data_IF_952312606588
#
_entry.id   IF_952312606588
#
_cell.length_a   1.000
_cell.length_b   1.000
_cell.length_c   1.000
_cell.angle_alpha   90.00
_cell.angle_beta   90.00
_cell.angle_gamma   90.00
#
_symmetry.space_group_name_H-M   'P 1'
#
loop_
_entity.id
_entity.type
_entity.pdbx_description
1 polymer ?
#
# COMPACT_ATOMS: atom_id res chain seq x y z
N UNK A 1 -8.67 30.85 -42.14
CA UNK A 1 -9.61 31.87 -41.40
C UNK A 1 -9.58 31.01 -39.76
N UNK A 2 -8.61 31.87 -38.93
CA UNK A 2 -8.52 30.97 -37.83
C UNK A 2 -9.82 31.67 -36.99
N UNK A 3 -10.74 30.40 -36.55
CA UNK A 3 -12.07 30.60 -35.91
C UNK A 3 -11.77 29.88 -34.16
N UNK A 4 -11.75 31.47 -33.15
CA UNK A 4 -11.68 31.69 -31.92
C UNK A 4 -12.08 30.56 -31.09
N UNK A 5 -11.84 29.87 -30.27
CA UNK A 5 -11.95 29.36 -29.12
C UNK A 5 -12.52 30.36 -27.92
N UNK A 6 -13.97 29.86 -27.11
CA UNK A 6 -14.02 30.58 -26.10
C UNK A 6 -13.55 30.31 -24.60
N UNK A 7 -13.12 32.14 -23.97
CA UNK A 7 -12.71 31.99 -23.08
C UNK A 7 -13.65 31.81 -21.80
N UNK A 8 -12.51 30.88 -21.39
CA UNK A 8 -12.92 30.53 -19.96
C UNK A 8 -12.39 31.46 -19.11
N UNK A 9 -13.32 32.05 -17.82
CA UNK A 9 -12.98 33.42 -17.30
C UNK A 9 -12.57 32.64 -15.82
N UNK A 10 -11.90 33.09 -15.40
CA UNK A 10 -10.87 33.25 -13.42
C UNK A 10 -12.33 33.29 -12.96
N UNK A 11 -12.82 31.92 -12.39
CA UNK A 11 -13.67 32.45 -11.43
C UNK A 11 -12.87 32.53 -10.10
N UNK A 12 -12.16 33.73 -9.18
CA UNK A 12 -11.79 34.01 -8.30
C UNK A 12 -12.74 33.10 -7.01
N UNK A 13 -12.64 32.21 -6.23
CA UNK A 13 -13.46 31.96 -5.63
C UNK A 13 -12.73 31.64 -4.26
N UNK A 14 -12.26 32.48 -3.23
CA UNK A 14 -11.99 32.23 -2.33
C UNK A 14 -10.73 32.16 -1.20
N UNK A 15 -10.32 33.61 -1.11
CA UNK A 15 -9.20 34.03 -0.17
C UNK A 15 -10.15 33.36 0.84
N UNK A 16 -10.15 32.40 1.62
CA UNK A 16 -9.94 31.41 2.94
C UNK A 16 -9.26 32.75 3.85
N UNK A 17 -10.12 33.22 4.95
CA UNK A 17 -9.52 34.37 5.90
C UNK A 17 -8.09 33.45 6.53
N UNK A 18 -6.94 33.92 6.19
CA UNK A 18 -5.42 33.47 7.41
C UNK A 18 -6.34 33.46 8.93
N UNK A 19 -6.87 33.88 9.34
CA UNK A 19 -7.29 34.14 10.57
C UNK A 19 -8.06 32.73 11.33
N UNK A 20 -7.23 32.32 11.53
CA UNK A 20 -7.77 30.63 12.17
C UNK A 20 -6.96 29.08 12.07
N UNK A 21 -5.70 29.41 11.77
CA UNK A 21 -5.07 28.42 11.42
C UNK A 21 -4.81 27.90 13.22
N UNK A 22 -4.66 27.23 13.97
CA UNK A 22 -4.30 27.14 15.17
C UNK A 22 -2.77 27.15 14.79
N UNK A 23 -1.74 27.57 15.22
CA UNK A 23 -0.38 27.54 15.44
C UNK A 23 0.19 26.16 16.12
N UNK A 24 -0.20 25.27 15.13
CA UNK A 24 0.82 23.92 15.40
C UNK A 24 2.05 23.78 16.16
N UNK A 25 2.33 23.69 17.20
CA UNK A 25 3.95 23.49 17.49
C UNK A 25 4.00 22.11 17.95
N UNK A 26 5.50 21.72 17.32
CA UNK A 26 5.54 20.43 17.73
C UNK A 26 6.83 20.27 17.83
N UNK A 27 6.87 19.57 19.32
CA UNK A 27 8.44 19.02 20.35
C UNK A 27 8.55 17.97 19.77
N UNK A 28 9.84 17.75 19.54
CA UNK A 28 10.70 16.72 18.49
C UNK A 28 11.76 16.36 19.02
N UNK A 29 12.38 15.25 19.74
CA UNK A 29 13.65 14.54 19.87
C UNK A 29 13.40 14.29 18.99
N UNK A 30 15.40 14.60 18.85
CA UNK A 30 16.40 13.62 17.54
C UNK A 30 17.64 13.38 18.26
N UNK A 31 17.90 12.24 17.82
CA UNK A 31 18.84 11.21 18.26
C UNK A 31 19.99 11.50 16.94
N UNK A 32 21.03 12.11 17.19
CA UNK A 32 21.60 12.54 16.17
C UNK A 32 23.75 12.53 17.06
N UNK A 33 24.62 12.37 16.28
CA UNK A 33 25.74 12.03 17.11
C UNK A 33 26.27 13.98 17.19
N UNK A 34 26.41 14.39 15.89
CA UNK A 34 26.84 15.96 15.71
C UNK A 34 25.51 17.02 15.59
N UNK A 35 24.29 16.74 15.78
CA UNK A 35 23.22 17.35 15.62
C UNK A 35 22.60 17.77 14.52
N UNK A 36 23.88 17.59 13.47
CA UNK A 36 23.56 17.19 11.60
C UNK A 36 22.77 16.76 10.76
N UNK A 37 22.79 15.47 11.76
CA UNK A 37 21.89 14.13 10.52
C UNK A 37 21.43 12.92 11.37
N UNK A 38 19.94 12.26 11.23
CA UNK A 38 19.52 11.49 12.15
C UNK A 38 19.96 10.15 11.94
N UNK A 39 21.20 10.47 12.54
CA UNK A 39 21.95 8.45 12.63
C UNK A 39 22.20 7.65 13.71
N UNK A 40 21.26 7.88 14.40
CA UNK A 40 21.90 7.12 15.57
C UNK A 40 20.99 6.30 16.40
N UNK A 41 20.92 5.03 16.38
CA UNK A 41 19.78 4.10 16.51
C UNK A 41 19.30 4.68 18.68
N UNK A 42 18.28 4.26 18.69
CA UNK A 42 17.86 4.48 19.96
C UNK A 42 18.47 4.09 20.95
N UNK A 43 18.93 2.74 20.56
CA UNK A 43 19.75 2.41 22.05
C UNK A 43 21.22 2.50 22.60
N UNK A 44 21.76 3.20 21.15
CA UNK A 44 22.99 3.99 21.45
C UNK A 44 22.85 5.79 21.52
N UNK A 45 22.28 5.98 21.44
CA UNK A 45 21.75 8.00 22.07
C UNK A 45 22.08 7.56 23.18
N UNK A 46 23.37 8.25 23.62
CA UNK A 46 23.66 9.22 25.02
C UNK A 46 22.94 10.51 24.83
N UNK A 47 21.97 11.18 24.28
CA UNK A 47 21.67 12.58 24.31
C UNK A 47 20.66 12.56 23.27
N UNK A 48 19.85 14.01 23.28
CA UNK A 48 18.61 14.07 22.54
C UNK A 48 18.58 15.15 22.13
N UNK A 49 18.72 15.68 20.82
CA UNK A 49 18.21 17.57 21.13
C UNK A 49 17.14 17.50 20.59
N UNK A 50 16.67 18.31 21.53
CA UNK A 50 15.04 18.62 21.66
C UNK A 50 14.82 20.20 20.73
N UNK A 51 13.84 20.19 19.56
CA UNK A 51 13.32 20.96 19.45
C UNK A 51 11.73 21.23 18.97
N UNK A 52 11.39 23.15 18.98
CA UNK A 52 10.25 23.28 18.80
C UNK A 52 10.18 23.14 17.43
N UNK A 53 9.09 22.82 17.09
CA UNK A 53 8.95 23.17 15.34
C UNK A 53 7.39 23.53 15.12
N UNK A 54 7.66 24.54 14.38
CA UNK A 54 6.45 25.84 13.97
C UNK A 54 6.24 26.08 12.13
N UNK A 55 5.18 27.02 12.05
CA UNK A 55 5.08 27.30 10.71
C UNK A 55 6.35 28.52 10.27
N UNK A 56 7.20 28.64 11.43
CA UNK A 56 8.57 29.49 10.99
C UNK A 56 9.92 28.54 10.63
N UNK A 57 9.66 27.01 11.25
CA UNK A 57 10.61 26.11 11.24
C UNK A 57 11.30 25.67 12.65
N UNK A 58 12.22 25.21 12.75
CA UNK A 58 12.99 24.28 13.69
C UNK A 58 13.45 24.91 14.55
N UNK A 59 13.19 24.87 15.67
CA UNK A 59 14.38 26.09 16.98
C UNK A 59 14.77 24.79 17.76
N UNK A 60 16.22 24.90 17.95
CA UNK A 60 16.85 23.82 18.97
C UNK A 60 16.30 24.23 20.03
N UNK A 61 15.49 23.65 21.64
CA UNK A 61 14.99 24.35 22.83
C UNK A 61 16.33 24.04 23.59
N UNK A 62 16.64 22.68 23.53
CA UNK A 62 17.24 21.61 24.51
C UNK A 62 18.04 20.93 23.94
N UNK A 63 18.97 20.10 24.78
CA UNK A 63 19.94 18.74 24.65
C UNK A 63 20.28 18.09 25.43
N UNK A 64 18.95 16.76 25.99
CA UNK A 64 18.70 16.39 26.94
C UNK A 64 20.13 15.11 27.14
N UNK A 65 20.74 14.94 28.13
CA UNK A 65 21.80 14.08 28.05
C UNK A 65 21.21 12.65 28.69
N UNK A 66 21.48 11.52 29.06
CA UNK A 66 20.89 10.76 29.50
C UNK A 66 21.37 10.68 31.01
N UNK A 67 22.51 10.91 31.09
CA UNK A 67 23.26 10.84 32.07
C UNK A 67 23.14 11.94 33.54
N UNK A 68 22.47 12.80 32.61
CA UNK A 68 21.66 14.17 33.05
C UNK A 68 20.47 13.95 34.03
N UNK A 69 20.15 12.86 33.43
CA UNK A 69 18.37 12.27 33.78
C UNK A 69 18.33 11.26 34.60
N UNK A 70 19.35 10.37 34.79
CA UNK A 70 19.47 9.33 35.88
C UNK A 70 18.67 9.88 37.46
N UNK A 71 18.11 8.73 37.39
CA UNK A 71 17.63 8.94 39.10
C UNK A 71 18.66 8.02 40.18
N UNK A 72 19.31 6.88 39.61
CA UNK A 72 20.20 6.17 40.28
C UNK A 72 21.06 5.49 39.23
N UNK A 73 22.44 4.95 39.72
CA UNK A 73 23.56 4.05 38.72
C UNK A 73 23.06 2.95 38.48
N UNK A 74 21.94 2.35 38.40
CA UNK A 74 21.45 1.31 38.80
C UNK A 74 19.99 1.20 37.65
N UNK A 75 19.83 2.05 37.28
CA UNK A 75 18.62 2.72 36.56
C UNK A 75 18.83 2.30 35.05
N UNK A 76 17.59 1.60 34.49
CA UNK A 76 18.23 1.45 32.96
C UNK A 76 17.42 2.39 32.16
N UNK A 77 18.96 2.77 31.32
CA UNK A 77 19.03 4.09 30.43
C UNK A 77 17.74 4.13 29.79
N UNK A 78 16.88 2.97 29.44
CA UNK A 78 15.97 3.19 28.90
C UNK A 78 14.59 3.44 29.03
N UNK A 79 14.68 3.44 30.76
CA UNK A 79 13.17 4.49 31.48
C UNK A 79 13.69 5.75 31.53
N UNK A 80 15.17 6.12 31.79
CA UNK A 80 15.37 7.77 32.02
C UNK A 80 14.75 7.95 30.42
N UNK A 81 15.38 7.45 29.30
CA UNK A 81 14.81 8.01 27.86
C UNK A 81 13.19 8.51 28.21
N UNK A 82 12.58 7.25 28.34
CA UNK A 82 10.86 7.22 28.44
C UNK A 82 10.57 8.93 29.50
N UNK A 83 10.90 8.48 30.43
CA UNK A 83 10.96 9.99 31.30
C UNK A 83 11.79 11.39 30.47
N UNK A 84 12.65 11.30 29.72
CA UNK A 84 13.09 12.86 29.96
C UNK A 84 12.56 13.32 28.29
N UNK A 85 12.02 12.38 27.66
CA UNK A 85 11.27 12.86 26.31
C UNK A 85 10.13 12.73 25.93
N UNK A 86 9.32 12.69 27.33
CA UNK A 86 7.67 12.17 27.31
C UNK A 86 7.20 13.27 27.28
N UNK A 87 7.65 14.75 26.92
CA UNK A 87 6.90 16.02 26.73
C UNK A 87 6.80 16.09 25.18
N UNK A 88 7.93 15.63 24.48
CA UNK A 88 8.17 15.28 22.87
C UNK A 88 6.88 14.50 22.68
N UNK A 89 6.17 15.24 21.17
CA UNK A 89 5.19 14.43 20.64
C UNK A 89 6.03 13.15 19.74
N UNK A 90 6.96 14.03 19.08
CA UNK A 90 7.98 12.49 18.03
C UNK A 90 8.74 12.65 18.71
N UNK A 91 9.98 11.47 18.27
CA UNK A 91 11.33 11.02 18.04
C UNK A 91 11.85 10.76 17.06
N UNK A 92 12.55 11.23 16.58
CA UNK A 92 13.40 11.48 15.30
C UNK A 92 14.66 9.99 15.44
N UNK A 93 14.76 9.12 14.73
CA UNK A 93 15.88 7.83 15.20
C UNK A 93 16.37 7.44 13.90
N UNK A 94 17.49 7.09 13.83
CA UNK A 94 18.15 6.22 12.49
C UNK A 94 17.48 4.67 12.76
N UNK A 95 17.20 4.25 13.71
CA UNK A 95 16.95 3.02 13.73
C UNK A 95 16.22 2.75 15.55
N UNK A 96 14.96 1.88 16.08
CA UNK A 96 14.41 1.73 16.97
C UNK A 96 13.47 0.25 17.02
N UNK A 97 13.56 -0.40 17.87
CA UNK A 97 13.57 -2.13 18.37
C UNK A 97 11.29 -2.03 18.52
N UNK A 98 10.83 -2.52 18.11
CA UNK A 98 9.38 -2.78 18.58
C UNK A 98 9.44 -2.49 20.14
N UNK A 99 9.70 -3.04 21.12
CA UNK A 99 9.18 -2.77 21.84
C UNK A 99 9.43 -1.51 22.64
N UNK A 100 10.94 -0.83 22.45
CA UNK A 100 11.26 0.99 22.79
C UNK A 100 10.01 1.25 22.20
N UNK A 101 9.27 1.30 20.83
CA UNK A 101 8.50 2.12 20.14
C UNK A 101 7.28 2.03 20.51
N UNK A 102 6.60 0.79 21.16
CA UNK A 102 5.56 0.62 21.66
C UNK A 102 5.49 0.91 23.28
N UNK A 103 6.59 1.32 23.81
CA UNK A 103 6.75 1.92 25.28
C UNK A 103 6.56 3.09 25.16
N UNK A 104 7.04 4.17 23.86
CA UNK A 104 6.97 5.72 23.41
C UNK A 104 5.78 5.87 23.34
N UNK A 105 5.07 5.22 22.27
CA UNK A 105 3.23 5.08 21.84
C UNK A 105 2.33 4.93 22.90
N UNK A 106 2.88 4.18 23.70
CA UNK A 106 1.83 4.38 25.28
C UNK A 106 1.93 5.58 25.84
N UNK A 107 3.01 5.91 25.92
CA UNK A 107 2.90 7.15 26.20
C UNK A 107 3.05 8.76 25.70
N UNK A 108 2.46 8.21 24.68
CA UNK A 108 2.56 9.48 23.47
C UNK A 108 3.40 10.37 22.65
N UNK A 109 4.42 9.37 22.70
CA UNK A 109 5.51 9.83 21.88
C UNK A 109 5.99 8.95 20.26
N UNK A 110 6.06 9.42 19.47
CA UNK A 110 5.97 8.72 18.38
C UNK A 110 7.51 9.05 17.94
N UNK A 111 7.83 7.16 17.79
CA UNK A 111 8.87 6.82 17.62
C UNK A 111 9.26 6.56 15.98
N UNK A 112 10.08 7.32 14.84
CA UNK A 112 10.05 7.05 13.67
C UNK A 112 11.17 7.02 13.21
N UNK A 113 11.40 6.07 12.31
CA UNK A 113 13.02 5.84 11.27
C UNK A 113 12.30 6.35 10.10
N UNK A 114 11.53 7.06 9.70
CA UNK A 114 10.95 7.55 8.10
C UNK A 114 12.07 8.52 8.00
N UNK A 115 12.78 9.56 8.61
CA UNK A 115 13.66 10.58 8.51
C UNK A 115 15.46 10.03 8.47
N UNK A 116 15.48 8.75 9.10
CA UNK A 116 16.70 8.09 8.90
C UNK A 116 17.91 8.85 8.24
N UNK A 117 18.93 9.45 8.39
CA UNK A 117 19.96 9.42 7.33
C UNK A 117 19.42 10.83 6.72
N UNK A 118 18.36 11.26 6.93
CA UNK A 118 17.91 12.55 6.19
C UNK A 118 18.74 13.99 7.32
N UNK A 119 19.09 15.23 7.07
CA UNK A 119 19.30 16.25 7.93
C UNK A 119 18.83 16.83 9.12
N UNK A 120 18.86 17.15 9.80
CA UNK A 120 18.03 17.35 11.13
C UNK A 120 16.77 18.21 10.73
N UNK A 121 17.41 19.89 10.12
CA UNK A 121 16.37 20.30 10.06
C UNK A 121 15.52 20.66 8.81
N UNK A 122 16.44 19.79 7.66
CA UNK A 122 14.91 19.75 6.32
C UNK A 122 14.13 18.68 6.85
N UNK A 123 14.27 17.70 7.69
CA UNK A 123 13.81 16.42 8.34
C UNK A 123 12.37 16.89 9.31
N UNK A 124 12.63 17.94 10.14
CA UNK A 124 11.82 18.47 11.00
C UNK A 124 11.23 19.01 10.42
N UNK A 125 11.47 20.12 9.13
CA UNK A 125 10.05 20.92 8.44
C UNK A 125 9.36 20.10 7.75
N UNK A 126 9.89 19.11 7.07
CA UNK A 126 8.97 18.10 5.94
C UNK A 126 8.06 17.37 7.34
N UNK A 127 8.58 17.21 8.37
CA UNK A 127 7.27 16.05 9.72
C UNK A 127 6.88 17.56 9.73
N UNK A 128 6.81 18.65 10.23
CA UNK A 128 6.01 19.41 10.27
C UNK A 128 4.84 19.81 9.38
N UNK A 129 5.50 20.02 8.42
CA UNK A 129 4.44 19.86 6.55
C UNK A 129 3.45 18.73 6.68
N UNK A 130 3.86 17.83 7.26
CA UNK A 130 3.09 16.37 6.74
C UNK A 130 2.09 16.50 8.03
N UNK A 131 2.54 16.70 8.84
CA UNK A 131 1.72 16.89 10.43
C UNK A 131 0.70 18.29 10.18
N UNK A 132 1.14 19.17 9.42
CA UNK A 132 0.48 20.09 9.57
C UNK A 132 -0.81 19.58 8.40
N UNK A 133 -0.59 18.84 7.28
CA UNK A 133 -1.25 18.36 5.90
C UNK A 133 -2.26 17.44 6.69
N UNK A 134 -1.67 16.59 7.77
CA UNK A 134 -2.78 15.42 8.51
C UNK A 134 -4.15 15.93 9.48
N UNK A 135 -3.84 17.75 9.24
CA UNK A 135 -4.84 17.96 9.91
C UNK A 135 -5.63 18.90 9.47
N UNK A 136 -5.75 18.76 7.64
CA UNK A 136 -6.21 19.52 6.81
C UNK A 136 -7.54 18.26 6.59
N UNK A 137 -8.64 18.90 6.61
CA UNK A 137 -9.42 18.29 6.16
C UNK A 137 -10.01 18.66 4.96
N UNK A 138 -9.56 18.81 4.17
CA UNK A 138 -9.30 18.92 2.56
C UNK A 138 -9.43 17.46 1.89
N UNK A 139 -10.41 17.29 1.06
CA UNK A 139 -10.26 15.99 0.41
C UNK A 139 -9.23 15.41 0.07
N UNK A 140 -8.71 13.88 0.44
CA UNK A 140 -7.40 13.89 -0.35
C UNK A 140 -7.65 13.30 -1.74
N UNK A 141 -6.89 13.69 -2.55
CA UNK A 141 -6.52 13.71 -3.68
C UNK A 141 -6.10 11.95 -3.88
N UNK A 142 -7.20 11.20 -4.90
CA UNK A 142 -7.38 9.67 -5.30
C UNK A 142 -7.05 8.90 -6.59
N UNK A 143 -6.73 10.07 -7.10
CA UNK A 143 -6.85 10.33 -8.64
C UNK A 143 -6.09 9.08 -9.11
N UNK A 144 -4.14 9.08 -8.63
CA UNK A 144 -4.20 7.72 -8.98
C UNK A 144 -3.56 6.45 -7.91
N UNK A 145 -4.82 6.49 -7.16
CA UNK A 145 -4.91 5.03 -5.77
C UNK A 145 -4.87 4.17 -7.56
N UNK A 146 -4.71 2.87 -6.94
CA UNK A 146 -4.28 1.49 -7.72
C UNK A 146 -4.54 0.41 -6.96
N UNK A 147 -5.44 -0.41 -6.70
CA UNK A 147 -4.98 -2.11 -5.94
C UNK A 147 -3.38 -2.15 -6.92
N UNK A 148 -2.52 -2.76 -6.00
CA UNK A 148 -1.23 -3.51 -6.42
C UNK A 148 -1.23 -5.03 -6.36
N UNK A 149 -1.65 -5.49 -5.41
CA UNK A 149 -1.88 -7.14 -5.64
C UNK A 149 -3.02 -7.69 -4.89
N UNK A 150 -3.18 -9.21 -5.38
CA UNK A 150 -4.20 -9.85 -3.86
C UNK A 150 -3.11 -10.94 -3.55
N UNK A 151 -2.56 -11.46 -2.27
CA UNK A 151 -2.02 -12.41 -1.64
C UNK A 151 -2.59 -13.32 -1.57
N UNK A 152 -2.23 -14.41 -2.00
CA UNK A 152 -2.36 -16.10 -1.66
C UNK A 152 -1.64 -16.76 -1.25
N UNK A 153 -1.31 -17.39 0.37
CA UNK A 153 -0.61 -18.53 -0.07
C UNK A 153 -0.84 -19.69 -0.13
N UNK A 154 -0.02 -20.22 -1.00
CA UNK A 154 -0.38 -21.84 -1.84
C UNK A 154 0.93 -22.52 -0.70
N UNK A 155 0.73 -24.05 -1.00
CA UNK A 155 1.30 -24.93 -0.58
C UNK A 155 2.69 -25.27 -1.51
N UNK A 156 2.26 -24.79 -2.70
CA UNK A 156 3.52 -25.25 -3.63
C UNK A 156 3.75 -24.17 -4.51
N UNK A 157 4.76 -23.85 -5.01
CA UNK A 157 5.04 -22.00 -5.53
C UNK A 157 5.17 -22.58 -6.54
N UNK A 158 5.36 -23.88 -7.52
CA UNK A 158 5.45 -24.43 -8.75
C UNK A 158 4.37 -24.79 -9.49
N UNK A 159 3.36 -25.31 -8.59
CA UNK A 159 1.91 -26.03 -9.08
C UNK A 159 0.99 -25.35 -9.28
N UNK A 160 1.10 -24.15 -8.42
CA UNK A 160 0.75 -23.06 -8.25
C UNK A 160 1.32 -22.17 -9.87
N UNK A 161 2.51 -21.59 -9.80
CA UNK A 161 2.96 -20.94 -11.04
C UNK A 161 3.02 -21.64 -12.23
N UNK A 162 2.50 -23.20 -12.55
CA UNK A 162 1.85 -24.05 -13.73
C UNK A 162 0.41 -23.62 -13.99
N UNK A 163 -0.59 -23.41 -12.81
CA UNK A 163 -2.02 -22.96 -12.57
C UNK A 163 -1.89 -22.06 -13.71
N UNK A 164 -1.63 -20.71 -13.05
CA UNK A 164 -2.03 -19.38 -13.69
C UNK A 164 -1.17 -19.10 -14.57
N UNK A 165 0.02 -19.37 -14.65
CA UNK A 165 0.88 -19.53 -16.28
C UNK A 165 0.84 -20.07 -17.39
N UNK A 166 1.12 -21.52 -16.89
CA UNK A 166 0.34 -22.79 -17.69
C UNK A 166 -0.96 -22.21 -17.62
N UNK A 167 -2.09 -22.49 -17.03
CA UNK A 167 -2.88 -22.58 -17.44
C UNK A 167 -4.22 -21.47 -18.00
N UNK A 168 -3.54 -20.32 -17.47
CA UNK A 168 -4.23 -18.94 -17.28
C UNK A 168 -3.62 -17.99 -17.98
N UNK A 169 -2.60 -18.51 -18.36
CA UNK A 169 -1.71 -17.48 -19.23
C UNK A 169 -1.28 -16.30 -18.66
N UNK A 170 -0.70 -16.20 -17.63
CA UNK A 170 -0.55 -15.12 -16.86
C UNK A 170 1.13 -15.19 -17.11
N UNK A 171 2.13 -14.29 -16.83
CA UNK A 171 3.63 -14.30 -16.91
C UNK A 171 3.93 -14.19 -15.36
N UNK A 172 5.12 -14.87 -15.34
CA UNK A 172 5.56 -14.38 -13.86
C UNK A 172 6.43 -13.18 -13.79
N UNK A 173 6.37 -12.06 -13.24
CA UNK A 173 6.85 -10.93 -13.27
C UNK A 173 8.01 -10.53 -12.65
N UNK A 174 8.05 -11.60 -11.40
CA UNK A 174 9.38 -11.12 -10.32
C UNK A 174 8.94 -12.51 -9.42
N UNK A 175 10.21 -12.81 -8.83
CA UNK A 175 10.26 -14.19 -8.35
C UNK A 175 11.32 -13.73 -7.12
N UNK A 176 11.32 -14.01 -5.81
CA UNK A 176 12.22 -13.76 -4.47
C UNK A 176 11.95 -14.69 -3.99
N UNK A 177 13.23 -15.58 -3.10
CA UNK A 177 13.58 -15.99 -1.77
C UNK A 177 13.77 -15.11 -0.44
N UNK A 178 13.14 -15.48 0.44
CA UNK A 178 13.43 -14.42 1.89
C UNK A 178 13.78 -15.59 2.54
N UNK A 179 15.37 -15.98 2.93
CA UNK A 179 16.33 -17.24 3.29
C UNK A 179 15.99 -16.90 5.10
N UNK A 180 15.92 -15.24 5.98
CA UNK A 180 15.76 -15.33 6.77
C UNK A 180 14.70 -15.27 7.64
N UNK A 181 13.38 -15.41 6.67
CA UNK A 181 11.93 -15.66 7.09
C UNK A 181 11.75 -16.99 6.32
N UNK A 182 12.10 -17.82 5.71
CA UNK A 182 11.62 -18.89 5.19
C UNK A 182 10.46 -19.15 4.42
N UNK A 183 10.57 -18.08 3.27
CA UNK A 183 9.76 -18.21 2.23
C UNK A 183 9.72 -18.04 0.93
N UNK A 184 8.90 -18.77 0.07
CA UNK A 184 9.19 -18.36 -1.38
C UNK A 184 8.13 -17.22 -1.69
N UNK A 185 8.18 -16.30 -2.69
CA UNK A 185 7.50 -15.62 -3.52
C UNK A 185 7.56 -15.62 -5.28
N UNK A 186 6.06 -15.43 -5.59
CA UNK A 186 6.30 -14.47 -7.16
C UNK A 186 5.18 -13.62 -7.39
N UNK A 187 5.34 -12.77 -7.88
CA UNK A 187 4.20 -11.95 -8.83
C UNK A 187 3.95 -12.54 -10.17
N UNK A 188 2.54 -12.60 -10.01
CA UNK A 188 2.24 -13.09 -11.46
C UNK A 188 0.85 -12.08 -12.40
N UNK A 189 0.93 -12.15 -12.93
CA UNK A 189 0.06 -10.89 -13.92
C UNK A 189 -0.35 -10.67 -15.45
N UNK A 190 -0.57 -10.09 -16.32
CA UNK A 190 -1.22 -10.06 -17.34
C UNK A 190 -0.89 -8.72 -18.48
N UNK A 191 0.21 -8.79 -19.41
CA UNK A 191 0.63 -7.41 -20.12
C UNK A 191 2.36 -7.37 -19.40
N UNK A 192 2.55 -6.54 -19.94
CA UNK A 192 4.01 -5.97 -19.60
C UNK A 192 4.17 -5.55 -18.69
N UNK A 193 4.28 -5.79 -17.56
CA UNK A 193 4.71 -5.26 -16.06
C UNK A 193 3.81 -5.50 -14.70
N UNK A 194 4.43 -4.28 -14.01
CA UNK A 194 3.38 -4.83 -12.77
C UNK A 194 2.07 -3.02 -12.88
N UNK A 195 1.74 -2.65 -13.48
CA UNK A 195 1.16 -1.75 -14.19
C UNK A 195 -0.08 -1.81 -13.84
N UNK A 196 -0.66 -3.27 -13.78
CA UNK A 196 -1.99 -4.08 -13.35
C UNK A 196 -2.02 -4.61 -12.04
N UNK A 197 -2.82 -4.59 -11.59
CA UNK A 197 -3.23 -5.54 -10.09
C UNK A 197 -2.69 -7.07 -10.28
N UNK A 198 -2.14 -7.56 -9.28
CA UNK A 198 -1.07 -9.12 -9.48
C UNK A 198 -1.78 -9.90 -8.71
N UNK A 199 -1.05 -11.05 -9.16
CA UNK A 199 -1.49 -11.99 -8.00
C UNK A 199 0.16 -12.09 -6.91
N UNK A 200 -0.44 -12.35 -6.04
CA UNK A 200 0.96 -12.86 -5.01
C UNK A 200 0.71 -14.01 -4.25
N UNK A 201 1.90 -14.63 -4.89
CA UNK A 201 2.02 -16.13 -4.61
C UNK A 201 3.16 -16.26 -3.48
N UNK A 202 2.66 -16.38 -2.32
CA UNK A 202 3.78 -16.73 -1.12
C UNK A 202 3.51 -18.40 -0.67
N UNK A 203 4.66 -18.95 -0.89
CA UNK A 203 5.33 -20.53 -0.30
C UNK A 203 5.87 -19.91 0.83
N UNK A 204 5.50 -20.29 2.16
CA UNK A 204 6.26 -20.75 3.50
C UNK A 204 7.11 -21.87 3.81
N UNK A 205 7.84 -22.26 3.66
CA UNK A 205 9.00 -23.50 3.58
C UNK A 205 8.57 -24.72 4.93
N UNK A 206 8.00 -24.07 5.93
CA UNK A 206 7.88 -24.92 7.11
C UNK A 206 6.43 -25.08 7.49
N UNK A 207 5.35 -24.81 6.36
CA UNK A 207 4.08 -25.18 6.45
C UNK A 207 3.66 -26.42 5.69
N UNK A 208 3.12 -27.37 6.17
CA UNK A 208 3.43 -28.62 5.30
C UNK A 208 1.34 -29.11 5.24
N UNK A 209 1.18 -28.65 6.38
CA UNK A 209 -0.58 -28.76 6.61
C UNK A 209 -1.05 -27.61 4.93
N UNK A 210 -2.64 -28.19 4.75
CA UNK A 210 -2.87 -27.47 3.23
C UNK A 210 -3.72 -26.14 4.36
N UNK A 211 -3.56 -24.76 3.74
CA UNK A 211 -4.37 -24.01 4.00
C UNK A 211 -5.91 -24.13 4.22
N UNK A 212 -6.58 -23.60 5.93
CA UNK A 212 -7.67 -23.43 5.57
C UNK A 212 -8.18 -21.77 4.66
N UNK A 213 -8.93 -22.08 4.22
CA UNK A 213 -9.65 -21.12 3.28
C UNK A 213 -10.66 -20.14 3.96
N UNK A 214 -11.52 -20.90 4.91
CA UNK A 214 -12.92 -20.20 5.84
C UNK A 214 -13.85 -20.03 4.88
N UNK A 215 -14.62 -18.91 4.79
CA UNK A 215 -15.88 -18.97 3.91
C UNK A 215 -15.84 -17.43 3.79
N UNK A 216 -14.76 -16.52 4.30
CA UNK A 216 -14.84 -15.22 3.87
C UNK A 216 -13.98 -14.60 2.87
N UNK A 217 -13.70 -15.48 2.08
CA UNK A 217 -12.56 -14.94 0.75
C UNK A 217 -13.80 -15.57 -0.61
N UNK A 218 -14.47 -14.61 -1.17
CA UNK A 218 -14.74 -14.84 -2.32
C UNK A 218 -14.49 -15.51 -3.95
N UNK A 219 -13.45 -15.47 -3.90
CA UNK A 219 -12.53 -14.76 -5.36
C UNK A 219 -12.01 -14.18 -6.30
N UNK A 220 -11.31 -14.30 -7.34
CA UNK A 220 -9.94 -13.75 -8.11
C UNK A 220 -10.81 -13.62 -9.58
N UNK A 221 -11.07 -12.36 -9.80
CA UNK A 221 -12.17 -12.64 -11.00
C UNK A 221 -10.86 -11.96 -12.57
N UNK A 222 -11.20 -13.07 -13.22
CA UNK A 222 -10.26 -12.52 -14.93
C UNK A 222 -11.21 -12.29 -15.93
N UNK A 223 -11.07 -11.40 -16.46
CA UNK A 223 -12.00 -11.05 -18.14
C UNK A 223 -10.68 -12.16 -18.84
N UNK A 224 -11.39 -13.12 -19.50
CA UNK A 224 -11.69 -13.67 -20.31
C UNK A 224 -12.02 -13.73 -21.66
N UNK A 225 -11.51 -14.31 -23.11
CA UNK A 225 -11.90 -14.33 -24.40
C UNK A 225 -12.21 -15.83 -24.56
N UNK A 226 -13.07 -16.23 -25.26
CA UNK A 226 -13.84 -17.34 -25.40
C UNK A 226 -13.39 -18.44 -24.39
N UNK A 227 -14.36 -18.14 -23.70
CA UNK A 227 -14.74 -18.79 -21.98
C UNK A 227 -15.09 -20.38 -22.17
N UNK A 228 -15.33 -20.61 -23.55
CA UNK A 228 -15.80 -21.93 -23.37
C UNK A 228 -14.96 -22.89 -23.99
N UNK A 229 -14.18 -22.69 -24.65
CA UNK A 229 -12.87 -22.73 -25.16
C UNK A 229 -11.58 -23.13 -24.03
N UNK A 230 -11.34 -21.79 -23.15
CA UNK A 230 -10.92 -22.04 -22.19
C UNK A 230 -11.01 -23.36 -20.97
N UNK A 231 -12.71 -23.29 -20.40
CA UNK A 231 -13.18 -23.69 -19.82
C UNK A 231 -13.07 -25.49 -20.11
N UNK A 232 -12.76 -26.04 -21.49
CA UNK A 232 -12.72 -27.12 -21.74
C UNK A 232 -11.32 -27.82 -22.11
N UNK A 233 -10.58 -26.94 -22.29
CA UNK A 233 -8.84 -26.73 -22.04
C UNK A 233 -8.47 -27.20 -20.28
N UNK A 234 -9.58 -26.73 -19.60
CA UNK A 234 -9.27 -26.41 -17.83
C UNK A 234 -9.78 -28.02 -17.47
N UNK A 235 -10.82 -28.35 -18.02
CA UNK A 235 -11.38 -29.49 -17.56
C UNK A 235 -10.69 -30.45 -17.89
N UNK A 236 -10.48 -30.67 -19.41
CA UNK A 236 -9.18 -31.46 -19.84
C UNK A 236 -8.25 -31.75 -19.56
N UNK A 237 -7.52 -30.69 -18.45
CA UNK A 237 -6.52 -30.78 -17.85
C UNK A 237 -6.69 -31.40 -16.24
N UNK A 238 -7.88 -31.99 -15.83
CA UNK A 238 -8.53 -32.40 -14.50
C UNK A 238 -8.77 -30.73 -13.83
N UNK A 239 -9.01 -29.75 -14.09
CA UNK A 239 -9.13 -28.47 -12.91
C UNK A 239 -10.14 -28.41 -12.42
N UNK A 240 -11.03 -28.64 -11.00
CA UNK A 240 -12.18 -27.94 -10.47
C UNK A 240 -12.68 -27.32 -11.34
N UNK A 241 -14.45 -27.49 -11.39
CA UNK A 241 -15.07 -26.50 -11.97
C UNK A 241 -16.37 -26.46 -11.69
N UNK A 242 -16.32 -26.47 -10.02
CA UNK A 242 -17.80 -26.25 -9.41
C UNK A 242 -18.97 -25.51 -10.38
N UNK A 243 -17.97 -24.54 -11.19
CA UNK A 243 -19.67 -23.68 -12.03
C UNK A 243 -19.62 -23.98 -13.20
N UNK A 244 -19.61 -24.27 -14.33
CA UNK A 244 -19.42 -24.29 -15.41
C UNK A 244 -19.95 -23.34 -15.99
N UNK A 245 -19.10 -22.82 -17.82
CA UNK A 245 -19.87 -21.64 -18.21
C UNK A 245 -21.41 -21.54 -18.68
N UNK A 246 -21.67 -20.50 -17.74
CA UNK A 246 -23.18 -20.00 -18.14
C UNK A 246 -23.38 -18.51 -18.37
N UNK A 247 -24.66 -18.02 -19.03
CA UNK A 247 -24.95 -16.72 -19.33
C UNK A 247 -25.65 -16.04 -18.03
N UNK A 248 -25.24 -14.92 -17.34
CA UNK A 248 -26.06 -14.31 -16.34
C UNK A 248 -27.05 -13.77 -16.81
N UNK A 249 -28.16 -13.72 -15.92
CA UNK A 249 -29.30 -13.13 -16.35
C UNK A 249 -29.29 -11.81 -16.59
N UNK A 250 -30.15 -11.38 -17.79
CA UNK A 250 -30.61 -10.20 -18.26
C UNK A 250 -28.98 -9.42 -19.00
N UNK A 251 -27.84 -10.12 -19.33
CA UNK A 251 -26.86 -9.58 -20.43
C UNK A 251 -26.29 -10.40 -20.56
N UNK A 252 -25.26 -10.87 -21.35
CA UNK A 252 -24.98 -11.54 -22.56
C UNK A 252 -23.14 -11.95 -21.62
N UNK A 253 -23.04 -11.64 -20.84
CA UNK A 253 -21.84 -11.82 -19.85
C UNK A 253 -21.94 -13.42 -19.32
N UNK A 254 -21.00 -13.81 -19.78
CA UNK A 254 -20.55 -15.78 -19.42
C UNK A 254 -19.75 -15.48 -18.37
N UNK A 255 -20.48 -16.47 -17.15
CA UNK A 255 -19.29 -16.92 -16.25
C UNK A 255 -19.46 -18.35 -15.58
N UNK A 256 -17.99 -18.64 -15.49
CA UNK A 256 -17.56 -20.05 -14.77
C UNK A 256 -16.74 -19.85 -13.35
N UNK A 257 -16.69 -20.99 -12.66
CA UNK A 257 -15.86 -20.74 -11.73
C UNK A 257 -14.82 -22.14 -11.78
N UNK A 258 -13.78 -21.69 -11.73
CA UNK A 258 -12.62 -23.17 -11.30
C UNK A 258 -11.72 -22.90 -9.73
N UNK A 259 -11.07 -23.72 -10.02
CA UNK A 259 -10.73 -23.74 -8.02
C UNK A 259 -8.99 -24.33 -8.51
N UNK A 260 -8.04 -23.46 -7.97
CA UNK A 260 -6.51 -23.22 -7.91
C UNK A 260 -5.92 -24.71 -6.94
N UNK A 261 -4.75 -25.18 -7.60
CA UNK A 261 -4.59 -26.32 -6.53
C UNK A 261 -4.62 -26.25 -4.84
N UNK A 262 -5.14 -24.97 -4.34
CA UNK A 262 -4.91 -24.87 -3.27
C UNK A 262 -6.53 -24.32 -2.79
N UNK A 263 -7.35 -25.03 -3.59
CA UNK A 263 -8.92 -24.62 -3.47
C UNK A 263 -9.25 -22.87 -3.92
N UNK A 264 -8.35 -22.55 -3.91
CA UNK A 264 -8.99 -20.48 -3.93
C UNK A 264 -9.97 -20.80 -5.50
N UNK A 265 -10.90 -20.06 -5.09
CA UNK A 265 -11.96 -19.96 -6.52
C UNK A 265 -11.58 -18.92 -7.63
N UNK A 266 -11.64 -19.05 -8.54
CA UNK A 266 -11.64 -18.01 -9.90
C UNK A 266 -12.65 -17.68 -10.25
N UNK A 267 -13.13 -16.85 -10.68
CA UNK A 267 -14.41 -16.59 -11.91
C UNK A 267 -13.65 -16.00 -12.98
N UNK A 268 -14.40 -17.17 -14.04
CA UNK A 268 -13.72 -16.30 -15.27
C UNK A 268 -15.08 -15.38 -15.82
N UNK A 269 -14.79 -14.49 -16.32
CA UNK A 269 -16.04 -13.50 -17.18
C UNK A 269 -15.29 -13.37 -18.39
N UNK A 270 -16.31 -13.64 -19.26
CA UNK A 270 -16.44 -13.07 -20.59
C UNK A 270 -17.51 -11.89 -20.55
N UNK A 271 -17.03 -11.10 -20.92
CA UNK A 271 -18.11 -9.51 -21.38
C UNK A 271 -19.00 -10.34 -22.65
N UNK A 272 -19.89 -9.14 -22.30
CA UNK A 272 -20.71 -9.51 -24.26
C UNK A 272 -19.97 -8.75 -24.97
N UNK A 273 -20.09 -9.79 -26.81
CA UNK A 273 -19.70 -9.37 -27.85
C UNK A 273 -20.04 -8.13 -27.82
N UNK A 274 -19.17 -7.01 -28.30
CA UNK A 274 -20.39 -5.28 -29.08
C UNK A 274 -20.60 -6.38 -30.44
N UNK A 275 -22.12 -6.11 -30.84
CA UNK A 275 -22.32 -6.54 -31.88
C UNK A 275 -22.30 -5.21 -33.05
N UNK A 276 -21.31 -6.09 -33.92
CA UNK A 276 -21.27 -5.12 -35.12
C UNK A 276 -22.30 -4.01 -35.19
N UNK A 277 -21.58 -2.62 -35.41
CA UNK A 277 -22.88 -1.52 -35.88
C UNK A 277 -23.61 -2.34 -37.53
N UNK A 278 -24.49 -2.17 -36.76
CA UNK A 278 -25.83 -2.58 -38.03
C UNK A 278 -25.66 -1.80 -39.23
N UNK A 279 -25.36 -1.75 -40.53
CA UNK A 279 -25.95 -0.99 -41.52
C UNK A 279 -27.30 -1.16 -41.38
N UNK A 280 -27.86 0.61 -41.18
CA UNK A 280 -28.90 1.16 -41.33
C UNK A 280 -29.05 0.75 -42.56
N UNK A 281 -30.26 0.26 -43.29
CA UNK A 281 -30.92 0.12 -44.43
C UNK A 281 -31.95 1.36 -44.31
N UNK A 282 -31.43 1.82 -45.38
CA UNK A 282 -32.30 3.73 -45.65
C UNK A 282 -33.22 2.71 -46.59
N UNK A 283 -34.48 2.47 -46.09
CA UNK A 283 -35.65 2.09 -46.87
C UNK A 283 -36.30 3.36 -47.62
N UNK A 284 -35.83 3.41 -49.17
CA UNK A 284 -36.42 4.84 -49.55
C UNK A 284 -37.67 4.60 -49.89
N UNK A 285 -38.85 5.04 -49.07
CA UNK A 285 -40.49 5.21 -49.20
C UNK A 285 -40.36 5.52 -51.01
N UNK A 286 -40.88 5.14 -51.81
CA UNK A 286 -41.42 6.05 -53.22
C UNK A 286 -42.77 4.95 -53.35
N UNK A 287 -43.15 6.19 -52.82
CA UNK A 287 -44.93 6.18 -53.19
C UNK A 287 -45.32 7.03 -54.51
N UNK A 288 -45.64 6.22 -55.52
CA UNK A 288 -46.33 7.15 -56.60
C UNK A 288 -47.54 6.32 -56.98
#
# INVERSE_FOLDING_TARGET
>A
MLDTLPQISAGSSGLGSAEGRKSLTIRVAVASRDGDRIDLHFGHAEAFSVFDVDGQGPRRVDLRRIEDHRTSEDEDPRETIYRMIRDCAVLLVAKVGAAPQEALASRGVEATNMYAGKGVDPALRELYANKLAATDDAPLDTAEFRLLHAMLRVADLERSIDFYCGKLGMTVLERREHKKNMFSQAYLGYGDGSNGMTVELVANWLHEDAYVLGDAFGHIAIGVKNINRLCDRLAAAGVPMPRPPRSQRHGETIVAFVEDPDGYRIELVQAPQASEPGTFEVVHDTQA
#
